data_IF_632766052608
#
_entry.id   IF_632766052608
#
_cell.length_a   1.000
_cell.length_b   1.000
_cell.length_c   1.000
_cell.angle_alpha   90.00
_cell.angle_beta   90.00
_cell.angle_gamma   90.00
#
_symmetry.space_group_name_H-M   'P 1'
#
loop_
_entity.id
_entity.type
_entity.pdbx_description
1 polymer ?
#
# COMPACT_ATOMS: atom_id res chain seq x y z
N UNK A 1 -13.57 -11.13 -3.16
CA UNK A 1 -12.22 -11.20 -4.08
C UNK A 1 -11.08 -10.79 -3.13
N UNK A 2 -10.74 -12.09 -2.73
CA UNK A 2 -9.02 -11.82 -1.78
C UNK A 2 -7.85 -11.46 -2.81
N UNK A 3 -7.92 -10.02 -3.19
CA UNK A 3 -6.52 -9.64 -3.77
C UNK A 3 -5.60 -9.51 -3.18
N UNK A 4 -5.25 -10.34 -2.58
CA UNK A 4 -4.05 -10.23 -1.94
C UNK A 4 -2.66 -10.66 -2.33
N UNK A 5 -1.85 -9.62 -3.09
CA UNK A 5 -0.19 -9.87 -3.58
C UNK A 5 0.88 -9.68 -2.96
N UNK A 6 2.07 -10.23 -3.28
CA UNK A 6 3.52 -9.90 -2.83
C UNK A 6 3.57 -8.18 -3.90
N UNK A 7 4.12 -7.83 -2.80
CA UNK A 7 4.68 -6.39 -3.06
C UNK A 7 5.99 -5.84 -2.01
N UNK A 8 6.41 -4.88 -2.85
CA UNK A 8 8.03 -4.52 -2.39
C UNK A 8 7.88 -3.17 -2.13
N UNK A 9 8.50 -2.64 -1.10
CA UNK A 9 8.64 -0.76 -1.12
C UNK A 9 10.20 -0.62 -0.84
N UNK A 10 10.23 0.44 -1.18
CA UNK A 10 11.96 1.11 -0.92
C UNK A 10 11.70 1.55 0.09
N UNK A 11 12.79 1.60 1.02
CA UNK A 11 12.67 1.93 2.64
C UNK A 11 14.10 2.64 2.13
N UNK A 12 14.59 3.58 3.35
CA UNK A 12 15.77 4.45 2.94
C UNK A 12 17.10 3.95 2.65
N UNK A 13 17.61 2.36 3.48
CA UNK A 13 18.60 2.10 3.48
C UNK A 13 18.46 0.60 2.61
N UNK A 14 17.41 0.15 2.65
CA UNK A 14 16.85 -1.33 2.39
C UNK A 14 15.70 -1.71 1.56
N UNK A 15 15.43 -2.61 1.25
CA UNK A 15 14.19 -3.05 0.24
C UNK A 15 13.16 -3.40 1.50
N UNK A 16 11.57 -3.54 1.08
CA UNK A 16 10.77 -3.69 2.13
C UNK A 16 10.00 -5.01 1.63
N UNK A 17 9.94 -6.13 1.71
CA UNK A 17 9.15 -7.22 1.43
C UNK A 17 7.90 -7.49 1.84
N UNK A 18 6.43 -7.79 1.25
CA UNK A 18 5.51 -7.54 1.86
C UNK A 18 4.54 -8.55 1.11
N UNK A 19 3.47 -8.35 1.97
CA UNK A 19 2.52 -8.77 0.85
C UNK A 19 1.13 -7.15 0.95
N UNK A 20 0.92 -7.13 0.09
CA UNK A 20 -0.59 -6.30 -0.13
C UNK A 20 -1.80 -6.45 -0.64
N UNK A 21 -3.18 -5.94 0.17
CA UNK A 21 -4.04 -7.04 -0.04
C UNK A 21 -5.52 -5.58 0.13
N UNK A 22 -6.16 -5.90 -0.78
CA UNK A 22 -7.98 -4.79 -0.54
C UNK A 22 -8.07 -4.82 0.65
N UNK A 23 -8.95 -3.63 1.36
CA UNK A 23 -9.47 -4.02 2.22
C UNK A 23 -10.82 -2.62 2.17
N UNK A 24 -11.77 -3.19 3.25
CA UNK A 24 -12.85 -2.29 3.35
C UNK A 24 -12.30 -1.14 4.12
N UNK A 25 -12.21 0.04 4.06
CA UNK A 25 -11.89 1.17 4.77
C UNK A 25 -13.04 2.42 4.27
N UNK A 26 -14.05 2.63 5.77
CA UNK A 26 -14.71 3.43 5.47
C UNK A 26 -14.51 4.44 5.13
N UNK A 27 -15.58 5.48 4.28
CA UNK A 27 -15.54 6.38 3.42
C UNK A 27 -14.16 5.99 2.03
N UNK A 28 -13.66 5.28 1.98
CA UNK A 28 -12.64 4.64 0.60
C UNK A 28 -13.31 3.67 0.15
N UNK A 29 -13.61 3.61 -1.29
CA UNK A 29 -13.51 3.06 -2.53
C UNK A 29 -13.07 2.06 -3.21
N UNK A 30 -11.82 2.68 -2.37
CA UNK A 30 -10.54 1.77 -2.70
C UNK A 30 -9.32 1.63 -2.15
N UNK A 31 -9.09 1.07 -0.77
CA UNK A 31 -8.10 0.97 -0.11
C UNK A 31 -7.19 -0.19 0.18
N UNK A 32 -6.07 0.24 0.35
CA UNK A 32 -4.84 -1.48 0.17
C UNK A 32 -4.18 -1.25 1.31
N UNK A 33 -4.29 -2.43 1.87
CA UNK A 33 -3.14 -3.01 3.24
C UNK A 33 -1.91 -3.71 2.94
N UNK A 34 -0.52 -3.08 2.98
CA UNK A 34 0.35 -3.40 3.24
C UNK A 34 0.98 -3.97 4.61
N UNK A 35 1.50 -4.97 4.72
CA UNK A 35 2.18 -5.52 6.13
C UNK A 35 3.46 -6.13 5.20
N UNK A 36 4.87 -5.61 5.92
CA UNK A 36 6.01 -6.10 5.56
C UNK A 36 5.95 -7.71 6.15
N UNK A 37 6.98 -8.46 5.34
CA UNK A 37 7.34 -9.82 6.19
C UNK A 37 7.92 -10.22 7.39
N UNK A 38 8.83 -9.19 7.49
CA UNK A 38 9.56 -8.96 8.68
C UNK A 38 9.04 -8.19 9.87
N UNK A 39 7.73 -7.37 9.82
CA UNK A 39 7.19 -6.88 11.08
C UNK A 39 7.08 -5.48 10.97
N UNK A 40 8.03 -5.26 10.18
CA UNK A 40 8.68 -3.60 10.56
C UNK A 40 7.79 -3.11 9.93
N UNK A 41 6.90 -2.94 8.76
CA UNK A 41 6.64 -1.74 8.44
C UNK A 41 4.65 -2.56 7.80
N UNK A 42 3.82 -1.37 8.45
CA UNK A 42 2.49 -1.68 7.84
C UNK A 42 1.96 -0.30 7.69
N UNK A 43 1.34 -0.45 6.13
CA UNK A 43 1.13 0.90 5.76
C UNK A 43 -0.78 0.64 5.14
N UNK A 44 -1.23 1.68 5.29
CA UNK A 44 -2.88 1.46 4.80
C UNK A 44 -2.65 3.10 3.92
N UNK A 45 -3.02 2.63 2.59
CA UNK A 45 -3.31 3.53 1.52
C UNK A 45 -5.20 3.59 1.09
N UNK A 46 -5.23 4.83 1.21
CA UNK A 46 -6.37 4.39 0.03
C UNK A 46 -6.29 5.67 -1.17
N UNK A 47 -7.40 5.50 -2.30
CA UNK A 47 -8.01 6.56 -3.34
C UNK A 47 -8.73 7.47 -2.58
N UNK A 48 -8.18 8.57 -2.81
CA UNK A 48 -9.71 9.83 -2.44
C UNK A 48 -10.70 10.12 -3.33
N UNK A 49 -11.60 11.33 -3.36
CA UNK A 49 -11.93 11.47 -4.00
C UNK A 49 -11.82 11.91 -5.40
N UNK A 50 -10.57 12.86 -5.12
CA UNK A 50 -9.71 13.10 -6.41
C UNK A 50 -9.29 12.32 -6.98
N UNK A 51 -9.27 11.15 -6.63
CA UNK A 51 -8.11 9.90 -7.73
C UNK A 51 -7.06 10.04 -7.14
N UNK A 52 -6.26 10.49 -6.18
CA UNK A 52 -4.62 10.39 -5.38
C UNK A 52 -4.74 9.59 -4.47
N UNK A 53 -3.65 8.62 -4.55
CA UNK A 53 -3.62 7.77 -3.41
C UNK A 53 -2.68 8.74 -1.98
N UNK A 54 -3.18 8.67 -0.70
CA UNK A 54 -3.33 8.83 0.37
C UNK A 54 -3.02 8.00 1.14
N UNK A 55 -1.77 8.17 2.21
CA UNK A 55 -1.90 7.50 2.85
C UNK A 55 -2.63 7.18 4.47
N UNK A 56 -3.42 6.42 4.64
CA UNK A 56 -4.47 6.52 5.65
C UNK A 56 -3.95 6.09 7.30
N UNK A 57 -3.04 5.44 7.57
CA UNK A 57 -2.58 4.88 8.76
C UNK A 57 -0.94 3.89 8.07
N UNK A 58 -0.07 4.26 8.75
CA UNK A 58 1.43 2.92 8.99
C UNK A 58 2.16 3.33 10.37
N UNK A 59 3.32 2.58 10.21
CA UNK A 59 4.36 2.73 10.77
C UNK A 59 5.18 3.52 10.26
N UNK A 60 6.13 3.97 11.16
CA UNK A 60 7.27 5.25 10.83
C UNK A 60 8.80 4.27 9.91
N UNK A 61 8.89 5.21 9.31
CA UNK A 61 9.04 6.38 8.72
C UNK A 61 7.81 6.35 8.12
N UNK A 62 7.28 7.50 7.72
CA UNK A 62 6.61 8.41 6.84
C UNK A 62 6.71 8.79 5.68
N UNK A 63 7.64 7.76 4.82
CA UNK A 63 7.78 7.95 3.64
C UNK A 63 6.94 8.17 2.62
N UNK A 64 6.66 9.12 1.77
CA UNK A 64 5.50 9.62 1.18
C UNK A 64 5.74 8.65 -0.46
N UNK A 65 7.39 8.23 -0.84
CA UNK A 65 7.58 7.30 -1.62
C UNK A 65 6.65 6.47 -1.54
N UNK A 66 6.67 5.24 -0.69
CA UNK A 66 5.38 4.04 -0.56
C UNK A 66 4.86 4.22 -0.58
N UNK A 67 3.67 5.01 -0.85
CA UNK A 67 2.31 5.63 -0.92
C UNK A 67 2.48 5.06 -2.79
N UNK A 68 3.05 6.16 -3.44
CA UNK A 68 3.20 5.92 -5.11
C UNK A 68 3.88 4.72 -5.38
N UNK A 69 4.65 3.93 -4.83
CA UNK A 69 5.05 2.49 -5.05
C UNK A 69 3.89 1.51 -5.04
N UNK A 70 3.24 1.13 -3.80
CA UNK A 70 2.46 0.98 -3.78
C UNK A 70 1.16 1.11 -4.26
N UNK A 71 0.65 2.06 -4.66
CA UNK A 71 -0.23 2.69 -5.72
C UNK A 71 0.27 2.51 -7.45
N UNK A 72 1.30 2.22 -7.53
CA UNK A 72 1.47 1.54 -8.80
C UNK A 72 1.56 -0.14 -8.76
N UNK A 73 1.83 -0.52 -7.86
CA UNK A 73 1.73 -2.01 -7.69
C UNK A 73 0.33 -2.40 -7.49
N UNK A 74 -0.59 -2.25 -7.65
CA UNK A 74 -1.90 -1.76 -7.50
C UNK A 74 -2.46 -1.60 -8.61
N UNK A 75 -1.99 -0.68 -9.64
CA UNK A 75 -2.77 -0.39 -11.10
C UNK A 75 -1.89 -1.28 -11.77
N UNK A 76 -0.66 -1.97 -11.49
CA UNK A 76 -0.21 -2.89 -12.71
C UNK A 76 -0.86 -4.82 -12.71
N UNK A 77 -1.34 -4.46 -11.48
CA UNK A 77 -1.99 -5.88 -10.63
C UNK A 77 -3.64 -5.81 -11.17
N UNK A 78 -4.19 -4.55 -11.26
CA UNK A 78 -5.61 -4.39 -11.99
C UNK A 78 -6.06 -4.67 -13.42
N UNK A 79 -4.57 -4.37 -13.93
CA UNK A 79 -4.76 -4.03 -15.81
C UNK A 79 -3.95 -5.46 -16.19
N UNK A 80 -3.39 -6.28 -15.72
CA UNK A 80 -3.64 -8.06 -16.11
C UNK A 80 -4.17 -8.85 -15.54
#
# INVERSE_FOLDING_TARGET
>A
MEQQFDAKLTGTDSTIDGTAQAITYPNFANAYEFKSTDGTLHLIIAKDADGQWIRLTGTEPFLSSWIDELAEQVKKRKTN
#
